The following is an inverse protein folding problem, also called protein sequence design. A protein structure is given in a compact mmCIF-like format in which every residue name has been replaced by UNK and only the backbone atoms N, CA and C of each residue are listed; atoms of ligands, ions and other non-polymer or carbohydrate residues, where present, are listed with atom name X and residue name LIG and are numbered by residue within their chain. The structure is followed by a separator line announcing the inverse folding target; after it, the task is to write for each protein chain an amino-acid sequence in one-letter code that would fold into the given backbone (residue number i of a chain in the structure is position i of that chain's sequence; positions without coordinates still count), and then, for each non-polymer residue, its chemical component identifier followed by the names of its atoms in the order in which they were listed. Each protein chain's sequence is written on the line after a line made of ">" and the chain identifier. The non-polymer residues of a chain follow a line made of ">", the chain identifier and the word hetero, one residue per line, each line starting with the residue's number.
data_IF_558782448940
#
_entry.id   IF_558782448940
#
_cell.length_a   1.000
_cell.length_b   1.000
_cell.length_c   1.000
_cell.angle_alpha   90.00
_cell.angle_beta   90.00
_cell.angle_gamma   90.00
#
_symmetry.space_group_name_H-M   'P 1'
#
loop_
_entity.id
_entity.type
_entity.pdbx_description
1 polymer ?
#
# COMPACT_ATOMS: atom_id res chain seq x y z
N UNK A 1 15.91 -19.86 5.84
CA UNK A 1 14.93 -19.10 5.07
C UNK A 1 13.88 -19.16 4.29
N UNK A 2 12.41 -19.01 4.70
CA UNK A 2 11.34 -19.66 4.15
C UNK A 2 10.31 -18.40 3.31
N UNK A 3 10.21 -18.03 2.57
CA UNK A 3 9.47 -17.20 2.06
C UNK A 3 8.06 -17.49 2.10
N UNK A 4 7.02 -17.00 3.06
CA UNK A 4 5.49 -17.22 2.68
C UNK A 4 4.32 -16.20 1.52
N UNK A 5 3.60 -16.42 0.79
CA UNK A 5 3.26 -15.66 0.09
C UNK A 5 2.06 -15.29 0.74
N UNK A 6 1.39 -14.35 1.02
CA UNK A 6 0.09 -13.88 1.23
C UNK A 6 -0.56 -13.13 0.39
N UNK A 7 -1.95 -12.77 0.49
CA UNK A 7 -2.76 -11.99 -0.44
C UNK A 7 -3.84 -11.40 0.49
N UNK A 8 -4.20 -10.15 0.15
CA UNK A 8 -5.12 -9.56 0.99
C UNK A 8 -6.15 -8.15 -0.03
N UNK A 9 -7.49 -8.54 0.10
CA UNK A 9 -8.17 -7.63 -0.91
C UNK A 9 -9.22 -6.58 0.06
N UNK A 10 -8.58 -5.20 -0.38
CA UNK A 10 -9.12 -4.07 0.14
C UNK A 10 -9.72 -3.47 -0.62
N UNK A 11 -11.56 -3.34 -0.65
CA UNK A 11 -12.16 -2.73 -1.07
C UNK A 11 -12.83 -1.56 -0.36
N UNK A 12 -12.37 -0.27 -1.31
CA UNK A 12 -13.11 0.92 -1.19
C UNK A 12 -14.54 0.94 -1.44
N UNK A 13 -15.72 0.70 -1.36
CA UNK A 13 -16.98 1.56 -1.67
C UNK A 13 -16.82 3.23 -1.41
N UNK A 14 -17.27 3.67 -2.62
CA UNK A 14 -17.75 5.22 -3.01
C UNK A 14 -16.29 5.89 -3.11
N UNK A 15 -15.58 5.28 -3.79
CA UNK A 15 -14.21 6.21 -4.13
C UNK A 15 -14.14 7.78 -4.17
N UNK A 16 -15.50 7.82 -4.99
CA UNK A 16 -15.94 9.29 -5.18
C UNK A 16 -15.81 10.03 -4.24
N UNK A 17 -16.50 9.60 -3.05
CA UNK A 17 -16.70 10.74 -1.97
C UNK A 17 -15.43 10.51 -1.41
N UNK A 18 -14.66 9.99 -1.57
CA UNK A 18 -13.22 10.07 -0.85
C UNK A 18 -12.43 10.73 -0.88
N UNK A 19 -12.49 11.01 -2.52
CA UNK A 19 -11.89 12.55 -2.80
C UNK A 19 -12.68 13.74 -2.16
N UNK A 20 -11.71 14.59 -1.41
CA UNK A 20 -11.39 15.57 -0.88
C UNK A 20 -11.98 15.73 0.44
N UNK A 21 -11.50 14.26 0.91
CA UNK A 21 -11.01 14.35 2.56
C UNK A 21 -9.72 14.92 2.85
N UNK A 22 -9.32 15.79 1.82
CA UNK A 22 -7.82 16.56 2.27
C UNK A 22 -6.65 15.74 1.80
N UNK A 23 -5.38 15.80 1.85
CA UNK A 23 -4.13 15.36 1.77
C UNK A 23 -3.80 14.80 3.27
N UNK A 24 -3.26 13.86 3.17
CA UNK A 24 -2.67 13.28 4.64
C UNK A 24 -3.59 12.52 4.88
N UNK A 25 -5.17 12.13 4.76
CA UNK A 25 -6.44 11.61 5.25
C UNK A 25 -6.28 9.97 4.15
N UNK A 26 -6.62 9.28 4.92
CA UNK A 26 -6.47 7.87 4.75
C UNK A 26 -7.60 6.64 5.41
N UNK A 27 -7.90 5.80 4.25
CA UNK A 27 -8.41 4.65 5.03
C UNK A 27 -7.95 3.77 4.69
N UNK A 28 -7.95 2.84 6.39
CA UNK A 28 -6.87 1.71 6.39
C UNK A 28 -8.21 0.61 6.25
N UNK A 29 -7.40 -0.93 5.49
CA UNK A 29 -7.68 -1.71 5.12
C UNK A 29 -7.87 -2.66 6.97
N UNK A 30 -8.58 -3.67 7.27
CA UNK A 30 -8.22 -4.32 8.12
C UNK A 30 -6.96 -5.13 8.19
N UNK A 31 -6.78 -5.49 9.42
CA UNK A 31 -5.37 -6.03 10.05
C UNK A 31 -5.23 -7.44 9.13
N UNK A 32 -4.16 -8.10 8.47
CA UNK A 32 -4.37 -9.16 7.85
C UNK A 32 -2.72 -9.80 8.15
N UNK A 33 -2.80 -11.08 8.20
CA UNK A 33 -1.47 -11.48 8.81
C UNK A 33 -0.74 -12.69 7.55
N UNK A 34 0.49 -12.37 7.62
CA UNK A 34 1.10 -13.11 6.29
C UNK A 34 2.40 -13.61 7.37
N UNK A 35 3.13 -14.65 7.02
CA UNK A 35 4.59 -15.61 8.12
C UNK A 35 4.70 -15.01 9.29
N UNK A 36 3.57 -14.70 10.04
CA UNK A 36 3.29 -14.32 11.45
C UNK A 36 3.31 -12.77 11.92
N UNK A 37 3.54 -12.63 11.10
CA UNK A 37 3.51 -10.25 10.73
C UNK A 37 2.19 -9.97 10.55
N UNK A 38 1.60 -9.01 11.16
CA UNK A 38 0.54 -8.16 11.06
C UNK A 38 0.83 -6.88 9.92
N UNK A 39 -0.04 -6.98 8.77
CA UNK A 39 0.16 -5.94 8.00
C UNK A 39 -1.40 -5.25 7.65
N UNK A 40 -1.23 -4.45 6.94
CA UNK A 40 -2.46 -2.75 6.77
C UNK A 40 -1.65 -2.41 5.42
N UNK A 41 -3.19 -1.74 4.70
CA UNK A 41 -3.09 -1.42 3.40
C UNK A 41 -3.72 0.16 3.87
N UNK A 42 -2.92 1.31 3.96
CA UNK A 42 -3.19 2.87 3.53
C UNK A 42 -3.55 2.94 2.47
N UNK A 43 -4.97 3.51 2.24
CA UNK A 43 -5.40 4.26 0.84
C UNK A 43 -5.42 5.82 1.09
N UNK A 44 -4.76 6.79 0.66
CA UNK A 44 -4.92 8.30 0.56
C UNK A 44 -5.39 8.59 -0.77
N UNK A 45 -6.84 9.08 -0.86
CA UNK A 45 -7.28 9.67 -1.91
C UNK A 45 -6.87 10.77 -2.24
N UNK A 46 -6.57 11.84 -1.82
CA UNK A 46 -6.09 12.77 -2.12
C UNK A 46 -4.22 13.27 -1.44
N UNK A 47 -3.34 12.00 -1.77
CA UNK A 47 -2.29 12.04 -1.42
C UNK A 47 -1.78 12.10 -0.10
N UNK A 48 -0.80 11.47 0.23
CA UNK A 48 0.05 11.28 1.55
C UNK A 48 0.67 12.67 2.12
N UNK A 49 1.30 13.18 1.32
CA UNK A 49 1.72 14.83 2.04
C UNK A 49 1.25 15.98 1.44
N UNK A 50 0.96 17.15 2.28
CA UNK A 50 0.19 18.03 1.95
C UNK A 50 0.83 18.83 1.64
N UNK A 51 2.11 18.89 1.62
CA UNK A 51 3.03 19.64 0.71
C UNK A 51 3.84 19.53 -0.34
N UNK A 52 3.45 18.24 -1.09
CA UNK A 52 3.32 17.95 -2.42
C UNK A 52 2.21 18.66 -3.64
N UNK A 53 3.06 20.43 -3.57
CA UNK A 53 2.37 20.72 -4.29
C UNK A 53 1.71 20.80 -5.63
N UNK A 54 1.83 19.55 -5.83
CA UNK A 54 0.85 19.54 -7.02
C UNK A 54 -0.51 19.89 -7.51
N UNK A 55 -0.40 20.46 -8.68
CA UNK A 55 -1.98 21.02 -9.75
C UNK A 55 -3.12 19.98 -9.39
N UNK A 56 -2.27 18.73 -9.41
CA UNK A 56 -3.01 17.28 -9.34
C UNK A 56 -3.28 16.64 -8.41
N UNK A 57 -4.40 16.13 -8.09
CA UNK A 57 -5.24 15.44 -6.87
C UNK A 57 -4.33 13.73 -6.83
N UNK A 58 -3.11 13.66 -6.16
CA UNK A 58 -2.12 12.07 -6.32
C UNK A 58 -3.31 11.26 -5.30
N UNK A 59 -3.37 10.56 -6.01
CA UNK A 59 -3.56 8.76 -5.40
C UNK A 59 -3.07 8.13 -5.06
N UNK A 60 -2.65 8.13 -3.85
CA UNK A 60 -1.43 6.60 -2.77
C UNK A 60 -1.76 6.15 -2.48
N UNK A 61 -1.12 4.75 -2.04
CA UNK A 61 -1.73 3.02 -1.21
C UNK A 61 -0.29 3.09 -1.29
N UNK A 62 -0.09 2.76 0.18
CA UNK A 62 0.90 1.97 0.89
C UNK A 62 0.64 0.58 1.67
N UNK A 63 1.69 0.02 1.72
CA UNK A 63 1.38 -0.98 2.61
C UNK A 63 2.48 -0.60 3.82
N UNK A 64 2.04 -0.93 5.37
CA UNK A 64 2.62 -1.30 6.49
C UNK A 64 2.49 -2.33 7.36
N UNK A 65 3.75 -2.55 7.93
CA UNK A 65 3.60 -3.25 9.01
C UNK A 65 3.17 -2.74 9.92
N UNK A 66 2.10 -3.85 10.72
CA UNK A 66 1.11 -3.17 11.84
C UNK A 66 1.42 -4.49 13.14
N UNK A 67 2.67 -5.41 12.99
CA UNK A 67 3.11 -6.02 14.44
C UNK A 67 4.67 -5.37 15.01
N UNK A 68 4.72 -5.43 15.77
CA UNK A 68 5.96 -4.83 16.37
C UNK A 68 7.00 -6.13 16.31
N UNK A 69 8.44 -5.53 15.28
CA UNK A 69 8.86 -6.22 14.76
C UNK A 69 10.25 -5.54 14.38
N UNK A 70 11.87 -6.13 14.40
CA UNK A 70 12.54 -5.84 13.89
C UNK A 70 13.06 -6.18 12.52
N UNK A 71 13.57 -5.52 11.20
CA UNK A 71 14.35 -5.99 10.43
C UNK A 71 13.74 -7.21 9.60
N UNK A 72 12.14 -7.04 9.35
CA UNK A 72 11.90 -7.78 8.38
C UNK A 72 12.04 -7.37 7.10
N UNK A 73 11.86 -8.68 5.77
CA UNK A 73 12.15 -8.27 4.65
C UNK A 73 10.74 -9.02 3.82
N UNK A 74 10.44 -8.03 2.90
CA UNK A 74 9.40 -8.51 2.79
C UNK A 74 9.36 -8.06 0.37
N UNK A 75 8.70 -8.55 0.22
CA UNK A 75 8.28 -8.64 -1.27
C UNK A 75 6.96 -7.88 -1.44
N UNK A 76 6.53 -6.73 -2.41
CA UNK A 76 5.28 -6.39 -2.32
C UNK A 76 4.83 -6.19 -3.98
N UNK A 77 3.26 -6.23 -4.28
CA UNK A 77 2.53 -5.84 -5.00
C UNK A 77 1.54 -5.17 -4.75
N UNK A 78 0.89 -4.69 -4.90
CA UNK A 78 0.29 -2.93 -4.89
C UNK A 78 -0.73 -3.28 -5.76
N UNK A 79 -2.01 -3.94 -5.99
CA UNK A 79 -2.56 -2.99 -7.18
C UNK A 79 -4.03 -2.50 -7.60
N UNK A 80 -3.76 -1.13 -7.31
CA UNK A 80 -5.49 -0.14 -7.34
C UNK A 80 -6.28 -0.69 -8.65
N UNK A 81 -7.36 -1.62 -8.43
CA UNK A 81 -8.46 -2.43 -9.06
C UNK A 81 -9.05 -1.22 -10.05
N UNK A 82 -8.45 -0.62 -11.32
CA UNK A 82 -10.05 -0.27 -12.14
C UNK A 82 -11.11 -1.00 -12.45
N UNK A 83 -12.32 -0.65 -12.10
CA UNK A 83 -13.48 -0.71 -11.78
C UNK A 83 -14.33 -0.03 -12.96
N UNK A 84 -14.03 0.68 -14.06
CA UNK A 84 -14.13 1.27 -15.60
C UNK A 84 -14.87 0.44 -16.34
N UNK A 85 -14.31 -1.10 -16.11
CA UNK A 85 -14.43 -2.01 -17.11
C UNK A 85 -13.30 -1.71 -18.31
N UNK A 86 -12.39 -0.55 -18.11
CA UNK A 86 -11.50 -0.57 -19.47
C UNK A 86 -9.96 -1.10 -18.79
N UNK A 87 -9.92 -1.91 -17.68
CA UNK A 87 -8.79 -2.68 -17.28
C UNK A 87 -7.46 -1.58 -17.01
N UNK A 88 -7.65 -0.53 -16.67
CA UNK A 88 -6.51 -0.16 -16.03
C UNK A 88 -6.02 -0.03 -14.91
N UNK A 89 -6.03 -0.86 -14.78
CA UNK A 89 -5.23 -1.16 -13.24
C UNK A 89 -4.01 -0.18 -12.82
N UNK A 90 -3.83 0.46 -11.47
CA UNK A 90 -2.60 1.20 -11.51
C UNK A 90 -1.66 0.06 -10.33
N UNK A 91 -0.80 -0.15 -11.07
CA UNK A 91 0.12 -1.90 -10.42
C UNK A 91 1.31 -0.94 -10.24
N UNK A 92 1.63 -0.82 -8.97
CA UNK A 92 3.08 -0.89 -8.01
C UNK A 92 3.69 -2.28 -7.81
N UNK A 93 4.93 -2.61 -7.87
CA UNK A 93 5.58 -3.93 -8.00
C UNK A 93 7.15 -3.89 -7.67
N UNK A 94 7.46 -4.39 -6.67
CA UNK A 94 8.77 -4.92 -6.40
C UNK A 94 9.17 -6.29 -7.50
N UNK A 95 8.15 -7.22 -8.46
CA UNK A 95 8.86 -8.13 -9.03
C UNK A 95 9.38 -7.44 -10.63
N UNK A 96 8.55 -6.38 -11.22
CA UNK A 96 8.67 -6.11 -12.30
C UNK A 96 10.12 -4.96 -12.70
N UNK A 97 11.15 -4.45 -11.77
CA UNK A 97 12.13 -4.31 -11.28
C UNK A 97 13.10 -5.38 -11.11
N UNK A 98 13.92 -5.68 -11.86
CA UNK A 98 15.45 -6.43 -12.02
C UNK A 98 15.81 -6.25 -10.38
N UNK A 99 15.72 -7.61 -9.18
CA UNK A 99 16.07 -7.39 -7.95
C UNK A 99 17.48 -6.78 -7.55
N UNK A 100 17.76 -5.45 -8.44
CA UNK A 100 19.28 -4.69 -8.23
C UNK A 100 19.15 -4.72 -6.68
N UNK A 101 17.46 -4.13 -6.18
CA UNK A 101 17.60 -3.82 -4.42
C UNK A 101 17.27 -4.89 -3.14
N UNK A 102 16.98 -5.93 -3.74
CA UNK A 102 16.35 -6.94 -3.20
C UNK A 102 15.30 -7.07 -2.26
N UNK A 103 14.49 -7.77 -1.42
CA UNK A 103 13.36 -7.37 -0.49
C UNK A 103 13.41 -5.99 0.07
N UNK A 104 12.29 -5.45 0.24
CA UNK A 104 12.21 -3.92 1.03
C UNK A 104 12.33 -4.49 2.53
N UNK A 105 13.38 -3.94 3.43
CA UNK A 105 13.21 -3.58 4.85
C UNK A 105 12.96 -2.85 5.54
N UNK A 106 11.74 -3.58 5.90
CA UNK A 106 10.80 -2.76 7.27
C UNK A 106 11.23 -3.33 8.70
N UNK A 107 11.51 -1.67 9.50
CA UNK A 107 12.59 -1.82 10.80
C UNK A 107 11.71 -1.65 11.96
N UNK A 108 10.17 -1.22 11.89
CA UNK A 108 10.01 -1.42 12.76
C UNK A 108 8.48 -1.41 12.45
N UNK A 109 7.57 -0.75 13.46
CA UNK A 109 5.91 -1.21 13.31
C UNK A 109 5.31 0.33 12.79
N UNK A 110 4.93 0.17 11.64
CA UNK A 110 4.23 1.75 11.05
C UNK A 110 5.06 2.01 9.75
N UNK A 111 6.36 1.34 9.49
CA UNK A 111 7.31 0.97 8.68
C UNK A 111 6.46 1.13 7.10
N UNK A 112 6.19 1.67 6.00
CA UNK A 112 5.65 1.66 4.93
C UNK A 112 6.23 1.56 4.02
N UNK A 113 5.78 1.36 2.23
CA UNK A 113 5.99 1.42 1.04
C UNK A 113 5.16 1.67 0.09
#
# INVERSE_FOLDING_TARGET
>A
METENGSHQFTIKGCSLAKGMSPGRYIQSDVFSVNGYDWVIYFYPDGKNPEENSTYVSVSLFIALASDSSDIRALFELTLMDQSGRGRHKVRSHFDRALEGGPYTLKYKGSMW
#
